data_IF_784538545382
#
_entry.id   IF_784538545382
#
_cell.length_a   1.000
_cell.length_b   1.000
_cell.length_c   1.000
_cell.angle_alpha   90.00
_cell.angle_beta   90.00
_cell.angle_gamma   90.00
#
_symmetry.space_group_name_H-M   'P 1'
#
loop_
_entity.id
_entity.type
_entity.pdbx_description
1 polymer ?
#
# COMPACT_ATOMS: atom_id res chain seq x y z
N UNK A 1 49.95 -26.26 3.60
CA UNK A 1 48.87 -26.69 3.49
C UNK A 1 48.44 -26.93 1.89
N UNK A 2 47.92 -27.46 0.89
CA UNK A 2 47.95 -27.92 -0.30
C UNK A 2 47.22 -26.64 -1.06
N UNK A 3 47.89 -26.11 -2.10
CA UNK A 3 47.10 -25.24 -2.14
C UNK A 3 45.59 -25.52 -3.45
N UNK A 4 45.22 -26.51 -3.30
CA UNK A 4 44.46 -26.98 -4.01
C UNK A 4 42.87 -27.29 -2.92
N UNK A 5 43.60 -27.66 -1.59
CA UNK A 5 42.53 -27.40 -0.54
C UNK A 5 42.53 -25.97 -0.19
N UNK A 6 43.34 -24.70 -0.15
CA UNK A 6 43.05 -23.35 -0.24
C UNK A 6 41.73 -22.74 -1.52
N UNK A 7 42.30 -23.02 -2.23
CA UNK A 7 41.47 -23.00 -3.43
C UNK A 7 40.25 -23.35 -3.20
N UNK A 8 39.85 -24.54 -2.50
CA UNK A 8 39.07 -25.18 -2.30
C UNK A 8 37.84 -24.36 -1.45
N UNK A 9 38.69 -23.60 -0.23
CA UNK A 9 38.14 -23.21 0.67
C UNK A 9 37.17 -21.65 0.00
N UNK A 10 38.42 -21.20 -0.61
CA UNK A 10 38.19 -19.91 -0.84
C UNK A 10 36.97 -19.93 -1.48
N UNK A 11 36.49 -20.70 -2.89
CA UNK A 11 34.97 -21.11 -3.95
C UNK A 11 34.04 -21.18 -2.77
N UNK A 12 34.11 -22.16 -1.57
CA UNK A 12 33.23 -22.68 -0.72
C UNK A 12 32.95 -20.88 -0.22
N UNK A 13 33.68 -20.60 0.46
CA UNK A 13 33.21 -18.70 0.92
C UNK A 13 32.73 -18.14 -0.29
N UNK A 14 32.93 -17.79 -0.84
CA UNK A 14 32.61 -17.04 -2.15
C UNK A 14 31.34 -17.70 -2.21
N UNK A 15 30.72 -18.67 -2.59
CA UNK A 15 29.54 -19.10 -2.75
C UNK A 15 28.75 -19.05 -2.05
N UNK A 16 29.10 -19.11 -0.62
CA UNK A 16 28.31 -18.50 0.68
C UNK A 16 28.00 -17.48 0.53
N UNK A 17 29.12 -16.84 0.22
CA UNK A 17 28.92 -15.09 0.28
C UNK A 17 27.54 -14.83 -0.75
N UNK A 18 27.65 -15.01 -2.27
CA UNK A 18 26.55 -15.02 -2.99
C UNK A 18 25.49 -15.25 -2.52
N UNK A 19 25.15 -16.22 -2.40
CA UNK A 19 23.91 -17.05 -1.99
C UNK A 19 23.47 -15.96 -0.61
N UNK A 20 24.33 -15.66 0.54
CA UNK A 20 23.78 -14.46 1.07
C UNK A 20 23.44 -13.01 0.52
N UNK A 21 24.01 -12.71 -0.28
CA UNK A 21 23.68 -11.49 -0.96
C UNK A 21 22.75 -11.46 -1.56
N UNK A 22 22.31 -12.72 -2.21
CA UNK A 22 20.85 -13.29 -3.38
C UNK A 22 19.80 -12.84 -2.51
N UNK A 23 20.27 -13.73 -1.09
CA UNK A 23 19.15 -13.76 0.15
C UNK A 23 18.83 -12.40 0.85
N UNK A 24 19.58 -11.78 0.81
CA UNK A 24 19.57 -10.40 1.50
C UNK A 24 18.54 -9.38 0.41
N UNK A 25 19.30 -8.99 -1.13
CA UNK A 25 18.56 -8.37 -2.11
C UNK A 25 17.42 -8.97 -2.10
N UNK A 26 16.80 -10.21 -2.22
CA UNK A 26 15.40 -10.73 -1.60
C UNK A 26 14.79 -10.53 -0.74
N UNK A 27 15.35 -10.26 0.38
CA UNK A 27 14.84 -10.02 1.63
C UNK A 27 14.47 -8.45 1.37
N UNK A 28 15.34 -7.53 1.09
CA UNK A 28 15.09 -6.35 1.25
C UNK A 28 14.10 -5.78 0.10
N UNK A 29 14.23 -6.48 -0.88
CA UNK A 29 13.53 -5.86 -2.19
C UNK A 29 11.54 -6.75 -1.53
N UNK A 30 11.36 -7.52 -0.80
CA UNK A 30 10.45 -8.14 -0.69
C UNK A 30 9.74 -7.39 0.76
N UNK A 31 10.78 -6.30 1.40
CA UNK A 31 10.25 -5.56 2.91
C UNK A 31 8.93 -4.87 2.49
N UNK A 32 8.06 -4.90 3.13
CA UNK A 32 6.64 -4.35 3.31
C UNK A 32 6.90 -2.86 3.28
N UNK A 33 7.36 -2.00 1.90
CA UNK A 33 7.36 -0.46 1.80
C UNK A 33 5.74 -0.35 2.67
N UNK A 34 5.65 0.61 3.76
CA UNK A 34 4.19 1.02 3.79
C UNK A 34 3.65 1.45 2.71
N UNK A 35 3.06 0.56 1.78
CA UNK A 35 1.98 1.23 0.97
C UNK A 35 1.35 2.39 1.47
N UNK A 36 1.46 3.96 1.57
CA UNK A 36 0.94 4.79 1.65
C UNK A 36 0.01 5.36 0.66
N UNK A 37 -1.64 5.11 1.24
CA UNK A 37 -2.30 5.36 0.01
C UNK A 37 -2.89 6.49 0.45
N UNK A 38 -3.05 7.36 -0.66
CA UNK A 38 -3.95 8.32 -0.41
C UNK A 38 -5.03 8.26 -1.16
N UNK A 39 -6.65 8.72 0.20
CA UNK A 39 -7.73 8.61 -0.09
C UNK A 39 -8.52 10.05 -1.57
N UNK A 40 -9.20 10.00 -2.36
CA UNK A 40 -9.17 10.38 -3.75
C UNK A 40 -10.52 10.66 -3.34
N UNK A 41 -11.28 11.66 -3.68
CA UNK A 41 -12.68 11.77 -3.43
C UNK A 41 -13.28 12.36 -5.16
N UNK A 42 -13.82 11.78 -5.89
CA UNK A 42 -14.12 12.40 -7.09
C UNK A 42 -15.98 12.40 -7.94
N UNK A 43 -16.90 13.09 -7.79
CA UNK A 43 -18.40 12.31 -8.20
C UNK A 43 -18.74 11.94 -7.24
N UNK A 44 -18.27 11.92 -5.86
CA UNK A 44 -18.68 10.73 -5.05
C UNK A 44 -18.15 9.26 -5.01
N UNK A 45 -17.42 9.21 -5.98
CA UNK A 45 -16.43 8.34 -6.09
C UNK A 45 -15.28 7.97 -4.96
N UNK A 46 -14.96 7.10 -4.37
CA UNK A 46 -13.65 7.17 -3.79
C UNK A 46 -12.79 6.13 -4.58
N UNK A 47 -11.32 6.91 -4.45
CA UNK A 47 -10.01 5.97 -4.85
C UNK A 47 -8.95 6.22 -4.12
N UNK A 48 -8.40 4.77 -4.55
CA UNK A 48 -6.78 4.49 -3.48
C UNK A 48 -6.01 4.78 -4.84
N UNK A 49 -4.90 5.79 -4.24
CA UNK A 49 -4.06 5.99 -5.01
C UNK A 49 -3.04 5.68 -4.09
N UNK A 50 -2.00 5.18 -4.62
CA UNK A 50 -0.42 4.93 -4.27
C UNK A 50 -0.10 6.39 -3.83
N UNK A 51 0.94 6.43 -2.84
CA UNK A 51 2.03 7.40 -2.98
C UNK A 51 2.79 7.74 -3.91
N UNK A 52 2.96 6.85 -5.06
CA UNK A 52 4.13 6.96 -6.23
C UNK A 52 3.27 7.51 -6.97
N UNK A 53 1.52 7.34 -7.24
CA UNK A 53 0.65 8.23 -7.86
C UNK A 53 0.54 6.79 -9.17
N UNK A 54 1.20 5.43 -9.05
CA UNK A 54 1.27 4.67 -10.39
C UNK A 54 -0.41 3.56 -9.95
N UNK A 55 -0.75 3.44 -8.67
CA UNK A 55 -1.60 2.69 -8.98
C UNK A 55 -2.82 3.67 -8.31
N UNK A 56 -3.76 3.43 -9.16
CA UNK A 56 -5.16 3.46 -8.93
C UNK A 56 -6.18 2.52 -8.68
N UNK A 57 -6.74 2.46 -7.49
CA UNK A 57 -8.11 1.60 -7.84
C UNK A 57 -9.52 2.18 -7.31
N UNK A 58 -10.35 2.14 -7.86
CA UNK A 58 -11.62 2.24 -7.08
C UNK A 58 -12.17 1.46 -6.08
N UNK A 59 -12.68 1.96 -5.20
CA UNK A 59 -13.35 1.35 -3.84
C UNK A 59 -14.78 1.02 -3.66
N UNK A 60 -15.35 1.49 -4.50
CA UNK A 60 -17.12 1.21 -4.38
C UNK A 60 -17.56 2.09 -5.28
N UNK A 61 -18.95 1.96 -5.25
CA UNK A 61 -19.86 2.42 -6.06
C UNK A 61 -19.83 3.84 -6.17
N UNK A 62 -20.24 4.86 -7.45
CA UNK A 62 -20.23 6.24 -7.22
C UNK A 62 -21.36 6.23 -6.50
N UNK A 63 -21.64 7.41 -5.20
CA UNK A 63 -22.81 7.68 -4.65
C UNK A 63 -23.12 9.15 -5.42
N UNK A 64 -24.34 9.42 -5.54
CA UNK A 64 -24.84 10.36 -5.91
C UNK A 64 -24.84 11.67 -4.58
N UNK A 65 -23.46 12.01 -4.38
CA UNK A 65 -23.38 13.34 -3.49
C UNK A 65 -22.00 13.57 -3.03
N UNK A 66 -21.69 14.63 -2.44
CA UNK A 66 -20.60 15.17 -1.92
C UNK A 66 -19.56 14.15 -1.02
N UNK A 67 -18.41 14.01 -0.56
CA UNK A 67 -18.08 13.45 0.24
C UNK A 67 -17.33 14.61 1.02
N UNK A 68 -17.93 14.81 2.79
CA UNK A 68 -16.83 16.19 3.30
C UNK A 68 -15.94 15.45 4.18
N UNK A 69 -16.01 14.22 4.93
CA UNK A 69 -15.31 13.99 6.06
C UNK A 69 -14.58 12.28 5.29
N UNK A 70 -13.76 12.26 5.92
CA UNK A 70 -13.38 10.69 5.71
C UNK A 70 -12.01 10.69 6.98
N UNK A 71 -12.10 8.90 7.38
CA UNK A 71 -10.97 8.96 8.05
C UNK A 71 -10.89 6.90 7.87
N UNK A 72 -9.42 6.44 7.76
CA UNK A 72 -8.87 4.93 8.03
C UNK A 72 -9.24 4.52 9.27
N UNK A 73 -9.26 3.43 9.55
CA UNK A 73 -9.13 2.64 10.34
C UNK A 73 -7.51 2.14 10.65
N UNK A 74 -6.93 2.56 11.56
CA UNK A 74 -5.78 2.04 12.57
C UNK A 74 -5.07 1.47 11.55
N UNK A 75 -5.84 0.05 10.89
CA UNK A 75 -5.31 -1.37 9.88
C UNK A 75 -5.40 -1.08 8.74
N UNK A 76 -6.20 0.30 8.38
CA UNK A 76 -6.61 0.49 7.05
C UNK A 76 -7.12 -0.16 5.98
N UNK A 77 -8.38 -1.14 6.70
CA UNK A 77 -9.23 -2.09 6.14
C UNK A 77 -10.15 -1.65 6.15
N UNK A 78 -10.79 -0.51 6.58
CA UNK A 78 -12.16 -0.06 6.63
C UNK A 78 -11.60 1.75 6.64
N UNK A 79 -12.76 2.11 5.85
CA UNK A 79 -12.83 4.05 5.48
C UNK A 79 -14.45 4.37 6.49
N UNK A 80 -14.61 5.02 7.32
CA UNK A 80 -15.57 5.90 7.91
C UNK A 80 -15.56 7.21 6.68
N UNK A 81 -16.77 7.46 6.44
CA UNK A 81 -16.85 8.84 5.94
C UNK A 81 -18.43 9.37 5.76
N UNK A 82 -18.73 10.41 5.37
CA UNK A 82 -20.19 11.33 5.40
C UNK A 82 -20.08 12.03 4.24
N UNK A 83 -21.42 11.32 4.02
CA UNK A 83 -21.89 11.92 2.93
C UNK A 83 -22.77 13.18 2.55
N UNK A 84 -23.28 14.28 1.54
CA UNK A 84 -24.26 15.04 1.65
C UNK A 84 -25.01 14.93 -0.12
N UNK A 85 -26.00 14.39 -0.12
CA UNK A 85 -26.45 13.62 -1.37
C UNK A 85 -26.65 15.07 -1.94
N UNK A 86 -26.69 14.76 -3.60
CA UNK A 86 -26.91 15.82 -3.98
C UNK A 86 -28.03 16.37 -4.59
N UNK A 87 -28.62 17.20 -4.28
CA UNK A 87 -30.29 17.66 -3.97
C UNK A 87 -30.79 18.70 -2.75
N UNK A 88 -31.72 19.05 -2.78
CA UNK A 88 -32.52 19.49 -1.35
C UNK A 88 -32.73 18.72 -0.43
N UNK A 89 -31.84 18.23 0.58
CA UNK A 89 -31.78 17.53 1.67
C UNK A 89 -33.31 17.84 2.15
N UNK A 90 -34.42 17.25 2.35
CA UNK A 90 -35.63 17.72 3.15
C UNK A 90 -34.93 17.93 4.81
N UNK A 91 -35.11 18.45 5.62
CA UNK A 91 -34.44 18.97 6.60
C UNK A 91 -35.48 17.99 7.61
N UNK A 92 -35.04 16.88 7.73
CA UNK A 92 -36.17 16.09 8.99
C UNK A 92 -35.86 16.80 10.42
N UNK A 93 -36.78 16.95 10.77
CA UNK A 93 -36.98 17.82 12.39
C UNK A 93 -36.22 16.47 13.47
N UNK A 94 -35.12 16.58 13.82
CA UNK A 94 -34.84 15.32 14.59
C UNK A 94 -35.31 15.52 16.21
N UNK A 95 -36.43 16.43 16.72
CA UNK A 95 -37.38 16.60 17.72
C UNK A 95 -38.39 17.31 17.03
#
# INVERSE_FOLDING_TARGET
MNKKVLISIVVVVAIGIIVSVIGLFHFLSKRPQSKEYLLAVSKGTFYRISSDGREIKELGESMNGEVHVYSFSPDGKKILFGIRPFGNPQPTSLW
#
